data_IF_943522397193
#
_entry.id   IF_943522397193
#
_cell.length_a   1.000
_cell.length_b   1.000
_cell.length_c   1.000
_cell.angle_alpha   90.00
_cell.angle_beta   90.00
_cell.angle_gamma   90.00
#
_symmetry.space_group_name_H-M   'P 1'
#
loop_
_entity.id
_entity.type
_entity.pdbx_description
1 polymer ?
#
# COMPACT_ATOMS: atom_id res chain seq x y z
N UNK A 1 -27.24 -12.09 -2.11
CA UNK A 1 -25.93 -10.87 -2.91
C UNK A 1 -26.08 -10.16 -3.76
N UNK A 2 -25.71 -9.48 -3.67
CA UNK A 2 -26.19 -8.75 -5.43
C UNK A 2 -25.06 -9.12 -6.56
N UNK A 3 -25.57 -8.97 -7.31
CA UNK A 3 -24.15 -9.20 -8.54
C UNK A 3 -23.83 -7.78 -8.82
N UNK A 4 -22.17 -7.94 -8.83
CA UNK A 4 -21.58 -6.74 -8.89
C UNK A 4 -21.73 -7.16 -10.97
N UNK A 5 -21.60 -6.33 -11.45
CA UNK A 5 -21.44 -5.94 -12.61
C UNK A 5 -20.06 -6.16 -13.00
N UNK A 6 -19.67 -6.64 -14.18
CA UNK A 6 -18.02 -6.62 -14.75
C UNK A 6 -17.35 -5.28 -14.53
N UNK A 7 -18.55 -4.57 -15.10
CA UNK A 7 -17.83 -3.41 -15.81
C UNK A 7 -17.22 -2.63 -13.86
N UNK A 8 -17.78 -3.03 -13.09
CA UNK A 8 -17.70 -2.07 -11.78
C UNK A 8 -16.24 -2.40 -11.37
N UNK A 9 -15.93 -4.34 -11.23
CA UNK A 9 -14.45 -4.51 -11.01
C UNK A 9 -13.61 -4.00 -11.84
N UNK A 10 -14.22 -3.39 -13.22
CA UNK A 10 -12.93 -3.00 -14.16
C UNK A 10 -13.15 -1.63 -14.02
N UNK A 11 -13.56 -0.97 -13.28
CA UNK A 11 -13.70 0.46 -12.75
C UNK A 11 -12.60 0.11 -11.43
N UNK A 12 -13.15 -0.38 -10.88
CA UNK A 12 -12.05 -0.17 -9.36
C UNK A 12 -10.41 -0.83 -9.38
N UNK A 13 -10.41 -1.55 -10.29
CA UNK A 13 -9.34 -1.93 -11.15
C UNK A 13 -8.37 -0.46 -11.62
N UNK A 14 -9.06 -0.49 -12.30
CA UNK A 14 -8.52 1.13 -13.05
C UNK A 14 -7.84 2.32 -12.35
N UNK A 15 -9.24 2.10 -10.99
CA UNK A 15 -9.21 3.76 -10.18
C UNK A 15 -7.91 3.05 -9.36
N UNK A 16 -7.87 2.12 -8.87
CA UNK A 16 -6.48 1.58 -7.82
C UNK A 16 -5.28 1.59 -8.06
N UNK A 17 -5.00 1.03 -9.61
CA UNK A 17 -3.89 1.22 -10.67
C UNK A 17 -3.66 3.10 -10.82
N UNK A 18 -4.10 3.89 -10.95
CA UNK A 18 -4.29 5.30 -10.98
C UNK A 18 -3.43 5.72 -9.32
N UNK A 19 -4.21 5.14 -8.19
CA UNK A 19 -3.88 5.64 -6.63
C UNK A 19 -2.58 5.12 -6.67
N UNK A 20 -2.15 4.11 -7.04
CA UNK A 20 -0.86 3.57 -7.03
C UNK A 20 0.34 3.64 -7.69
N UNK A 21 -0.28 4.57 -8.58
CA UNK A 21 0.90 5.37 -9.46
C UNK A 21 1.30 7.02 -9.27
N UNK A 22 0.26 7.24 -8.32
CA UNK A 22 0.60 8.28 -7.63
C UNK A 22 0.97 8.27 -6.36
N UNK A 23 1.18 7.42 -5.52
CA UNK A 23 1.71 6.76 -4.08
C UNK A 23 3.33 6.44 -4.30
N UNK A 24 3.20 5.35 -5.34
CA UNK A 24 4.69 5.26 -5.73
C UNK A 24 5.55 5.79 -6.72
N UNK A 25 5.54 7.07 -6.83
CA UNK A 25 6.21 8.11 -7.47
C UNK A 25 7.59 7.73 -7.32
N UNK A 26 7.87 8.33 -5.80
CA UNK A 26 9.10 7.22 -5.43
C UNK A 26 9.62 6.08 -5.17
N UNK A 27 10.93 5.86 -6.36
CA UNK A 27 11.46 4.64 -6.36
C UNK A 27 11.93 4.06 -4.96
N UNK A 28 12.24 4.58 -3.61
CA UNK A 28 12.51 3.90 -2.88
C UNK A 28 11.42 3.55 -1.93
N UNK A 29 10.22 4.69 -2.03
CA UNK A 29 9.08 3.83 -1.35
C UNK A 29 8.16 2.83 -2.00
N UNK A 30 8.49 2.96 -3.27
CA UNK A 30 7.71 1.67 -4.42
C UNK A 30 8.46 0.76 -3.71
N UNK A 31 9.82 0.47 -3.53
CA UNK A 31 10.25 -1.10 -3.79
C UNK A 31 10.06 -1.36 -2.30
N UNK A 32 10.09 -0.53 -1.15
CA UNK A 32 9.80 -0.92 0.27
C UNK A 32 8.64 -1.45 0.40
N UNK A 33 7.78 -0.47 -0.32
CA UNK A 33 6.08 -0.92 -0.29
C UNK A 33 6.08 -1.93 -1.13
N UNK A 34 6.28 -2.60 -2.09
CA UNK A 34 6.36 -3.88 -2.54
C UNK A 34 6.74 -4.76 -2.27
N UNK A 35 8.15 -4.95 -1.46
CA UNK A 35 8.82 -5.93 -0.29
C UNK A 35 7.68 -5.96 0.82
N UNK A 36 7.02 -5.22 1.73
CA UNK A 36 6.04 -5.47 2.54
C UNK A 36 4.68 -6.44 2.06
N UNK A 37 4.21 -5.95 0.86
CA UNK A 37 2.99 -6.71 0.63
C UNK A 37 3.17 -7.79 0.13
N UNK A 38 4.79 -8.34 -0.36
CA UNK A 38 4.87 -9.86 -0.86
C UNK A 38 5.31 -10.48 0.54
N UNK A 39 6.04 -9.29 1.48
CA UNK A 39 5.69 -10.42 3.14
C UNK A 39 4.37 -10.33 3.68
N UNK A 40 3.59 -9.39 3.37
CA UNK A 40 2.33 -9.34 4.18
C UNK A 40 1.47 -11.01 3.30
N UNK A 41 1.30 -10.90 1.95
CA UNK A 41 0.80 -12.00 1.51
C UNK A 41 1.56 -13.46 1.75
N UNK A 42 2.54 -13.46 1.50
CA UNK A 42 3.44 -14.45 2.50
C UNK A 42 2.93 -15.44 3.51
N UNK A 43 2.25 -14.15 4.35
CA UNK A 43 1.42 -14.97 5.82
C UNK A 43 0.24 -15.28 5.41
N UNK A 44 -0.34 -15.02 4.31
CA UNK A 44 -1.37 -15.17 4.40
C UNK A 44 -2.53 -16.14 3.08
N UNK A 45 -1.77 -16.31 2.36
CA UNK A 45 -1.46 -17.33 1.21
C UNK A 45 -2.83 -17.78 -0.36
N UNK A 46 -3.30 -16.73 0.11
CA UNK A 46 -4.96 -16.70 -0.57
C UNK A 46 -4.63 -16.27 -2.16
N UNK A 47 -5.21 -17.52 -2.93
CA UNK A 47 -4.96 -17.82 -4.58
C UNK A 47 -6.26 -18.31 -4.79
N UNK A 48 -7.50 -17.92 -4.34
CA UNK A 48 -8.83 -18.14 -4.46
C UNK A 48 -9.48 -17.17 -5.56
N UNK A 49 -8.76 -16.11 -6.05
CA UNK A 49 -9.38 -15.08 -5.93
C UNK A 49 -8.70 -14.81 -7.99
N UNK A 50 -9.17 -14.17 -8.74
CA UNK A 50 -8.87 -14.26 -10.23
C UNK A 50 -7.28 -13.50 -9.48
N UNK A 51 -6.57 -13.52 -10.63
CA UNK A 51 -5.57 -12.05 -11.13
C UNK A 51 -5.66 -10.96 -11.11
N UNK A 52 -6.10 -10.49 -11.87
CA UNK A 52 -6.39 -9.02 -11.58
C UNK A 52 -6.53 -8.67 -10.22
N UNK A 53 -7.73 -9.52 -9.76
CA UNK A 53 -8.31 -8.84 -8.24
C UNK A 53 -7.41 -8.99 -7.19
N UNK A 54 -6.48 -9.63 -7.30
CA UNK A 54 -5.05 -10.31 -6.62
C UNK A 54 -4.25 -8.97 -6.67
N UNK A 55 -3.91 -8.58 -8.04
CA UNK A 55 -2.84 -7.17 -8.51
C UNK A 55 -3.77 -5.71 -8.01
N UNK A 56 -5.09 -6.02 -7.89
CA UNK A 56 -5.52 -4.72 -7.90
C UNK A 56 -5.31 -4.96 -5.93
N UNK A 57 -5.62 -5.61 -4.78
CA UNK A 57 -5.44 -5.47 -3.67
C UNK A 57 -4.06 -5.51 -3.91
N UNK A 58 -3.36 -5.99 -4.16
CA UNK A 58 -1.25 -5.49 -4.02
C UNK A 58 -0.97 -3.96 -4.02
N UNK A 59 -1.89 -3.86 -5.04
CA UNK A 59 -1.39 -1.66 -5.62
C UNK A 59 -1.95 -0.96 -4.64
N UNK A 60 -3.39 -1.48 -3.83
CA UNK A 60 -4.18 -0.59 -2.86
C UNK A 60 -2.79 -0.84 -1.94
N UNK A 61 -2.63 -1.85 -1.37
CA UNK A 61 -1.66 -2.32 0.03
C UNK A 61 -0.94 -1.65 -0.27
N UNK A 62 0.28 -1.64 -1.56
CA UNK A 62 1.07 -0.94 -1.59
C UNK A 62 1.35 0.42 -1.59
N UNK A 63 0.22 1.49 -2.59
CA UNK A 63 -0.04 2.62 -2.02
C UNK A 63 -0.24 3.08 -0.82
N UNK A 64 -0.60 2.36 0.16
CA UNK A 64 -0.82 2.50 1.48
C UNK A 64 0.60 2.86 2.40
N UNK A 65 1.10 1.61 2.16
CA UNK A 65 2.41 1.61 2.49
C UNK A 65 3.25 2.82 1.84
N UNK A 66 3.73 2.68 0.34
CA UNK A 66 4.30 4.11 -0.02
C UNK A 66 3.97 5.62 0.41
N UNK A 67 2.85 5.66 0.99
CA UNK A 67 1.92 7.21 1.94
C UNK A 67 2.11 6.99 2.98
N UNK A 68 2.45 6.12 3.78
CA UNK A 68 2.91 6.11 5.17
C UNK A 68 4.22 5.92 5.32
N UNK A 69 5.40 5.57 3.90
CA UNK A 69 6.77 5.63 4.13
C UNK A 69 7.06 7.68 4.44
N UNK A 70 5.87 8.16 3.11
CA UNK A 70 6.22 9.31 2.58
C UNK A 70 5.54 10.68 3.65
N UNK A 71 4.77 10.13 4.40
CA UNK A 71 3.95 11.02 5.68
C UNK A 71 4.92 10.46 6.46
N UNK A 72 6.02 9.29 7.18
CA UNK A 72 7.35 9.78 8.22
C UNK A 72 7.99 10.42 7.66
N UNK A 73 9.04 10.16 6.50
CA UNK A 73 9.68 10.85 5.58
C UNK A 73 9.68 12.75 5.60
N UNK A 74 8.49 13.08 5.53
CA UNK A 74 7.91 14.35 5.36
C UNK A 74 8.15 14.91 6.98
N UNK A 75 8.36 13.94 8.14
CA UNK A 75 8.14 14.23 9.27
C UNK A 75 6.55 14.37 10.13
N UNK A 76 5.50 13.88 9.11
CA UNK A 76 4.41 14.20 9.82
C UNK A 76 3.91 13.48 11.17
N UNK A 77 4.76 12.64 11.67
CA UNK A 77 4.86 11.70 12.76
C UNK A 77 6.17 11.86 13.89
N UNK A 78 6.70 12.99 13.66
CA UNK A 78 8.11 12.81 14.69
C UNK A 78 7.42 13.18 15.97
N UNK A 79 6.93 13.86 16.40
CA UNK A 79 6.23 14.00 17.70
C UNK A 79 5.58 12.07 17.90
N UNK A 80 4.75 11.81 17.42
CA UNK A 80 4.62 10.29 18.24
C UNK A 80 5.99 9.55 18.18
N UNK A 81 6.82 9.53 16.86
CA UNK A 81 8.07 8.66 16.82
C UNK A 81 8.79 9.64 18.38
N UNK A 82 8.99 10.45 18.96
CA UNK A 82 9.65 10.95 20.14
C UNK A 82 9.44 10.23 21.02
N UNK A 83 7.64 10.29 20.91
CA UNK A 83 6.72 9.42 22.59
C UNK A 83 7.10 8.37 21.99
N UNK A 84 7.51 7.07 20.81
CA UNK A 84 7.38 5.94 20.85
C UNK A 84 8.62 5.39 20.99
N UNK A 85 9.49 5.71 20.83
CA UNK A 85 10.97 6.04 20.07
C UNK A 85 11.75 7.29 20.79
N UNK A 86 11.71 7.28 22.10
CA UNK A 86 12.57 8.61 22.71
C UNK A 86 14.12 7.87 22.49
N UNK A 87 14.63 7.15 21.91
CA UNK A 87 15.94 6.66 21.81
C UNK A 87 16.77 7.53 20.64
N UNK A 88 15.46 7.42 19.68
CA UNK A 88 15.77 8.00 18.21
C UNK A 88 15.54 9.59 18.39
N UNK A 89 15.03 10.34 18.77
CA UNK A 89 14.35 11.45 19.48
C UNK A 89 15.80 12.68 19.09
N UNK A 90 16.61 12.66 18.83
CA UNK A 90 17.77 13.42 18.33
C UNK A 90 18.23 13.81 17.11
N UNK A 91 17.40 14.31 16.44
CA UNK A 91 17.63 15.20 15.13
C UNK A 91 18.38 16.30 15.19
#
# INVERSE_FOLDING_TARGET
MADIPEEAIDNWISAVANLHDYATRDPADARAADEAVAMLWSGYGYQDAPMQVLRMFCQAIEAGYATALRDVREGRYDAEIQTWRPDLGTF
#
